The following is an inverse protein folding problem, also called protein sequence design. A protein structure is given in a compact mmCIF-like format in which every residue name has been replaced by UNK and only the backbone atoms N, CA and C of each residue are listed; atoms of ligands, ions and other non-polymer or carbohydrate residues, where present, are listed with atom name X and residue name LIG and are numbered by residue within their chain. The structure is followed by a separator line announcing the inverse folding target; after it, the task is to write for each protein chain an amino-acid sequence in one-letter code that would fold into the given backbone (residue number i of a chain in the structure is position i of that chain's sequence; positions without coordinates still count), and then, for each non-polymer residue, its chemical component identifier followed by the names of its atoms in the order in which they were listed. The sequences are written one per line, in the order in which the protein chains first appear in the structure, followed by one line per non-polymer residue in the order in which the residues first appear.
data_IF_600805174660
#
_entry.id   IF_600805174660
#
_cell.length_a   1.000
_cell.length_b   1.000
_cell.length_c   1.000
_cell.angle_alpha   90.00
_cell.angle_beta   90.00
_cell.angle_gamma   90.00
#
_symmetry.space_group_name_H-M   'P 1'
#
loop_
_entity.id
_entity.type
_entity.pdbx_description
1 polymer ?
#
# COMPACT_ATOMS: atom_id res chain seq x y z
N UNK A 1 17.00 -13.38 3.08
CA UNK A 1 18.41 -13.92 2.48
C UNK A 1 18.22 -14.01 1.12
N UNK A 2 17.70 -15.31 0.79
CA UNK A 2 18.03 -15.94 -0.45
C UNK A 2 17.77 -15.42 -1.34
N UNK A 3 16.53 -14.49 -1.36
CA UNK A 3 15.87 -13.35 -2.53
C UNK A 3 17.32 -12.24 -3.11
N UNK A 4 18.09 -11.49 -2.02
CA UNK A 4 18.97 -10.86 -1.85
C UNK A 4 20.07 -11.09 -2.29
N UNK A 5 20.93 -12.88 -2.19
CA UNK A 5 21.58 -13.18 -2.88
C UNK A 5 21.76 -13.11 -4.66
N UNK A 6 20.37 -13.34 -5.05
CA UNK A 6 19.79 -13.43 -6.61
C UNK A 6 19.06 -12.16 -6.87
N UNK A 7 18.95 -11.06 -6.45
CA UNK A 7 18.51 -9.81 -7.00
C UNK A 7 19.03 -8.77 -6.10
N UNK A 8 19.12 -7.80 -7.40
CA UNK A 8 20.23 -6.54 -6.95
C UNK A 8 19.04 -5.53 -7.14
N UNK A 9 17.85 -5.56 -7.03
CA UNK A 9 17.16 -4.47 -7.28
C UNK A 9 16.46 -4.58 -5.60
N UNK A 10 15.29 -3.68 -5.41
CA UNK A 10 14.66 -3.41 -4.44
C UNK A 10 13.26 -4.58 -4.04
N UNK A 11 13.77 -4.66 -2.35
CA UNK A 11 12.61 -6.11 -1.94
C UNK A 11 11.79 -5.91 -1.16
N UNK A 12 10.30 -5.45 -1.52
CA UNK A 12 9.06 -5.55 -0.92
C UNK A 12 8.83 -6.44 -0.61
N UNK A 13 8.34 -6.77 1.28
CA UNK A 13 8.06 -7.71 2.03
C UNK A 13 6.44 -7.12 2.41
N UNK A 14 5.78 -8.52 1.55
CA UNK A 14 3.82 -8.31 2.09
C UNK A 14 3.84 -9.21 2.86
N UNK A 15 3.28 -8.76 4.02
CA UNK A 15 2.91 -9.45 5.61
C UNK A 15 1.68 -9.09 5.54
N UNK A 16 -0.08 -10.75 6.15
CA UNK A 16 -0.71 -10.16 6.93
C UNK A 16 -0.22 -9.94 8.35
N UNK A 17 -1.03 -8.37 8.59
CA UNK A 17 -0.73 -8.64 9.89
C UNK A 17 -1.60 -9.36 10.80
N UNK A 18 -3.13 -9.29 10.43
CA UNK A 18 -4.11 -9.44 10.91
C UNK A 18 -4.97 -11.06 10.57
N UNK A 19 -5.56 -12.47 11.38
CA UNK A 19 -5.07 -13.26 10.58
C UNK A 19 -6.92 -13.23 11.31
N UNK A 20 -7.41 -12.41 11.71
CA UNK A 20 -9.16 -12.82 12.70
C UNK A 20 -9.54 -14.04 13.06
N UNK A 21 -8.24 -15.01 13.63
CA UNK A 21 -8.57 -15.47 14.47
C UNK A 21 -8.27 -15.63 15.84
N UNK A 22 -8.80 -16.56 16.99
CA UNK A 22 -8.52 -16.69 18.09
C UNK A 22 -7.08 -17.59 18.38
N UNK A 23 -6.00 -16.63 18.91
CA UNK A 23 -4.53 -17.54 19.05
C UNK A 23 -4.09 -17.17 17.48
N UNK A 24 -4.53 -16.55 16.56
CA UNK A 24 -4.04 -16.21 15.54
C UNK A 24 -3.01 -14.96 15.37
N UNK A 25 -2.41 -14.47 14.20
CA UNK A 25 -1.62 -13.07 14.49
C UNK A 25 -2.23 -11.83 14.48
N UNK A 26 -1.70 -11.28 15.21
CA UNK A 26 -2.08 -9.61 15.40
C UNK A 26 -1.60 -8.28 14.76
N UNK A 27 -1.33 -7.24 14.28
CA UNK A 27 -0.57 -6.16 13.96
C UNK A 27 0.71 -6.50 15.45
N UNK A 28 -0.16 -6.22 16.48
CA UNK A 28 0.94 -6.21 17.79
C UNK A 28 1.90 -7.68 17.98
N UNK A 29 1.77 -8.62 17.41
CA UNK A 29 2.53 -9.63 17.79
C UNK A 29 3.85 -9.55 16.54
N UNK A 30 3.80 -8.55 15.56
CA UNK A 30 4.31 -8.87 14.37
C UNK A 30 5.91 -8.29 14.71
N UNK A 31 6.22 -7.38 15.43
CA UNK A 31 7.47 -7.10 15.96
C UNK A 31 8.98 -7.51 15.39
N UNK A 32 8.90 -8.32 15.87
CA UNK A 32 10.10 -9.68 15.71
C UNK A 32 9.71 -9.78 14.28
N UNK A 33 8.94 -9.91 13.69
CA UNK A 33 8.87 -10.11 12.31
C UNK A 33 9.25 -9.13 11.79
N UNK A 34 8.80 -8.14 11.23
CA UNK A 34 9.43 -7.03 11.18
C UNK A 34 10.43 -6.60 11.16
N UNK A 35 11.40 -6.72 12.64
CA UNK A 35 13.02 -6.45 12.45
C UNK A 35 13.42 -7.74 11.63
N UNK A 36 13.14 -8.67 11.35
CA UNK A 36 14.03 -9.79 10.80
C UNK A 36 14.07 -9.61 9.15
N UNK A 37 12.39 -8.88 8.87
CA UNK A 37 12.35 -8.29 7.21
C UNK A 37 13.57 -6.82 7.08
N UNK A 38 12.79 -6.17 8.50
CA UNK A 38 14.47 -5.39 8.39
C UNK A 38 16.05 -5.43 8.42
N UNK A 39 16.11 -6.24 9.46
CA UNK A 39 17.63 -6.55 9.37
C UNK A 39 18.39 -7.84 7.86
N UNK A 40 17.27 -8.32 7.17
CA UNK A 40 17.25 -8.86 5.86
C UNK A 40 17.50 -8.05 4.51
N UNK A 41 17.65 -6.67 4.99
CA UNK A 41 17.61 -5.54 3.91
C UNK A 41 16.16 -5.17 3.26
N UNK A 42 15.48 -5.69 3.37
CA UNK A 42 14.07 -5.44 2.49
C UNK A 42 14.14 -3.66 2.36
N UNK A 43 13.51 -3.41 1.40
CA UNK A 43 13.28 -1.77 1.26
C UNK A 43 11.98 -1.37 1.65
N UNK A 44 11.00 -2.31 1.49
CA UNK A 44 9.85 -2.02 1.94
C UNK A 44 8.97 -2.55 2.68
N UNK A 45 7.68 -2.44 3.54
CA UNK A 45 7.04 -3.58 4.25
C UNK A 45 5.30 -3.19 3.15
N UNK A 46 4.82 -3.99 2.47
CA UNK A 46 3.36 -3.87 2.38
C UNK A 46 2.77 -4.61 3.43
N UNK A 47 1.59 -3.94 4.12
CA UNK A 47 0.93 -4.77 4.91
C UNK A 47 -0.93 -4.84 4.03
N UNK A 48 -1.13 -5.94 4.52
CA UNK A 48 -2.48 -6.49 4.70
C UNK A 48 -3.19 -7.42 5.62
N UNK A 49 -4.33 -8.26 5.22
CA UNK A 49 -4.68 -8.90 6.24
C UNK A 49 -5.08 -9.68 6.02
N UNK A 50 -5.54 -11.13 6.61
CA UNK A 50 -6.42 -12.41 5.83
C UNK A 50 -5.80 -13.04 5.46
N UNK A 51 -6.12 -14.36 4.64
CA UNK A 51 -5.72 -15.05 3.90
C UNK A 51 -5.73 -16.60 4.13
N UNK A 52 -5.64 -16.97 5.44
CA UNK A 52 -6.06 -18.58 6.35
C UNK A 52 -7.31 -18.64 6.34
N UNK A 53 -7.93 -17.80 6.14
CA UNK A 53 -9.21 -17.66 6.87
C UNK A 53 -10.31 -16.62 6.11
N UNK A 54 -11.02 -16.89 4.53
CA UNK A 54 -11.42 -16.18 4.02
C UNK A 54 -12.84 -15.69 4.62
N UNK A 55 -13.39 -16.18 5.64
CA UNK A 55 -14.77 -16.40 5.98
C UNK A 55 -15.04 -14.97 7.22
N UNK A 56 -13.68 -14.86 7.73
CA UNK A 56 -13.47 -13.85 9.03
C UNK A 56 -13.35 -12.31 8.36
N UNK A 57 -12.94 -12.27 7.43
CA UNK A 57 -12.44 -10.77 6.53
C UNK A 57 -13.88 -9.93 6.48
N UNK A 58 -14.01 -9.08 6.80
CA UNK A 58 -15.15 -8.09 6.77
C UNK A 58 -14.55 -6.86 6.31
N UNK A 59 -14.67 -6.86 5.01
CA UNK A 59 -14.16 -5.71 4.05
C UNK A 59 -14.93 -4.09 3.48
N UNK A 60 -14.16 -3.18 4.53
CA UNK A 60 -14.93 -2.00 4.59
C UNK A 60 -13.98 -0.68 3.94
N UNK A 61 -14.39 0.31 3.55
CA UNK A 61 -13.20 1.64 3.09
C UNK A 61 -12.28 1.65 4.19
N UNK A 62 -11.10 1.06 4.13
CA UNK A 62 -9.72 1.78 4.86
C UNK A 62 -9.70 0.74 5.93
N UNK A 63 -10.33 -0.23 5.93
CA UNK A 63 -10.04 -1.52 6.90
C UNK A 63 -9.05 -2.35 7.43
N UNK A 64 -7.51 -1.86 6.35
CA UNK A 64 -6.72 -2.37 6.57
C UNK A 64 -5.77 -1.37 7.30
N UNK A 65 -5.99 -0.40 7.10
CA UNK A 65 -4.86 0.94 6.94
C UNK A 65 -4.27 1.27 8.86
N UNK A 66 -5.60 0.99 9.73
CA UNK A 66 -4.71 0.91 11.23
C UNK A 66 -4.04 0.13 11.36
N UNK A 67 -4.00 -1.63 10.74
CA UNK A 67 -3.02 -2.26 10.09
C UNK A 67 -1.48 -1.53 10.32
N UNK A 68 -1.19 -0.82 9.04
CA UNK A 68 -0.08 -0.43 8.34
C UNK A 68 0.44 0.46 9.13
N UNK A 69 -0.55 1.72 10.08
CA UNK A 69 -0.32 2.36 11.41
C UNK A 69 0.39 1.82 12.28
N UNK A 70 0.06 0.88 12.79
CA UNK A 70 0.92 -0.53 13.29
C UNK A 70 2.01 -0.38 13.53
N UNK A 71 2.73 -1.18 12.37
CA UNK A 71 3.18 -1.56 11.86
C UNK A 71 4.57 -0.50 11.58
N UNK A 72 4.38 0.51 10.67
CA UNK A 72 4.73 1.86 10.76
C UNK A 72 5.38 2.21 12.28
N UNK A 73 5.11 1.98 13.47
CA UNK A 73 5.37 2.24 14.76
C UNK A 73 6.70 1.54 15.31
N UNK A 74 6.79 -0.21 14.35
CA UNK A 74 7.79 -0.42 14.55
C UNK A 74 8.87 -1.03 13.61
N UNK A 75 9.13 0.22 12.54
CA UNK A 75 10.52 -0.25 11.57
C UNK A 75 10.44 1.52 11.04
N UNK A 76 11.85 1.27 10.53
CA UNK A 76 12.21 2.89 9.58
C UNK A 76 11.76 2.63 8.91
N UNK A 77 11.68 1.25 8.06
CA UNK A 77 11.27 0.88 6.68
C UNK A 77 9.79 1.78 5.95
N UNK A 78 9.68 2.43 5.02
CA UNK A 78 8.36 2.72 4.24
C UNK A 78 7.78 1.58 4.51
N UNK A 79 6.24 1.86 4.85
CA UNK A 79 5.29 1.04 5.00
C UNK A 79 4.36 0.90 3.65
N UNK A 80 3.76 0.38 3.10
CA UNK A 80 2.80 0.62 1.96
C UNK A 80 1.15 0.28 2.36
N UNK A 81 0.42 0.69 2.78
CA UNK A 81 -1.03 0.54 3.14
C UNK A 81 -2.06 0.38 2.31
N UNK A 82 -2.74 -0.69 1.93
CA UNK A 82 -3.63 -0.91 1.37
C UNK A 82 -5.48 -1.28 1.82
N UNK A 83 -6.49 -1.48 1.56
CA UNK A 83 -7.76 -1.58 2.31
C UNK A 83 -9.05 -0.68 1.60
N UNK A 84 -9.61 -1.43 0.29
CA UNK A 84 -10.74 -0.86 -0.31
C UNK A 84 -10.86 0.77 -0.27
N UNK A 85 -9.39 1.48 -0.50
CA UNK A 85 -9.65 2.73 -0.54
C UNK A 85 -9.96 3.14 -2.33
N UNK A 86 -10.89 3.86 -2.54
CA UNK A 86 -10.99 4.34 -3.85
C UNK A 86 -11.43 5.80 -3.91
N UNK A 87 -11.36 6.60 -2.89
CA UNK A 87 -11.58 8.20 -3.31
C UNK A 87 -9.94 9.19 -3.37
N UNK A 88 -9.77 9.75 -3.82
CA UNK A 88 -9.08 11.19 -3.70
C UNK A 88 -8.51 11.06 -2.23
N UNK A 89 -9.87 11.49 -1.80
CA UNK A 89 -9.77 12.28 -0.03
C UNK A 89 -9.53 11.47 1.09
N UNK A 90 -9.38 9.60 0.76
CA UNK A 90 -8.91 8.78 2.01
C UNK A 90 -8.36 8.54 1.32
N UNK A 91 -7.62 9.03 0.34
CA UNK A 91 -5.61 8.61 -0.24
C UNK A 91 -4.92 10.16 0.12
N UNK A 92 -5.53 11.29 0.60
CA UNK A 92 -5.09 12.47 1.26
C UNK A 92 -4.95 12.38 2.55
N UNK A 93 -6.14 12.06 3.18
CA UNK A 93 -6.12 11.64 4.67
C UNK A 93 -5.49 10.60 5.16
N UNK A 94 -4.51 9.24 4.61
CA UNK A 94 -4.19 8.62 5.03
C UNK A 94 -2.56 9.28 5.24
N UNK A 95 -1.78 10.23 4.08
CA UNK A 95 -0.84 10.51 3.94
C UNK A 95 -0.44 11.75 4.67
N UNK A 96 -1.68 12.57 5.01
CA UNK A 96 -1.47 13.95 5.31
C UNK A 96 -1.52 13.19 7.05
N UNK A 97 -2.50 12.41 7.69
CA UNK A 97 -2.28 11.98 9.35
C UNK A 97 -0.65 10.91 9.23
N UNK A 98 0.15 10.52 8.10
CA UNK A 98 1.03 9.79 8.24
C UNK A 98 0.88 8.26 8.69
N UNK A 99 -0.38 7.78 8.29
CA UNK A 99 -0.64 6.85 9.09
C UNK A 99 0.24 5.44 7.74
N UNK A 100 0.58 5.72 6.71
CA UNK A 100 1.20 4.59 5.89
C UNK A 100 2.36 5.85 5.09
N UNK A 101 3.13 5.29 4.35
CA UNK A 101 4.29 6.08 3.91
C UNK A 101 3.78 5.95 2.13
N UNK A 102 2.96 5.09 1.91
CA UNK A 102 2.69 4.82 0.26
C UNK A 102 0.91 4.16 0.38
N UNK A 103 0.57 4.51 -0.14
CA UNK A 103 -1.18 4.08 -0.73
C UNK A 103 -1.17 3.27 -1.67
N UNK A 104 -1.10 1.42 -1.81
CA UNK A 104 -1.68 0.79 -2.67
C UNK A 104 -3.26 0.30 -2.90
N UNK A 105 -3.48 0.69 -4.47
CA UNK A 105 -4.52 0.58 -4.81
C UNK A 105 -4.39 -0.48 -5.56
N UNK A 106 -5.94 -1.63 -5.54
CA UNK A 106 -6.01 -2.37 -6.60
C UNK A 106 -6.94 -2.36 -7.45
N UNK A 107 -8.54 -2.74 -6.91
CA UNK A 107 -9.48 -2.83 -7.44
C UNK A 107 -10.33 -1.61 -8.09
N UNK A 108 -9.64 -0.43 -7.58
CA UNK A 108 -9.95 0.94 -7.87
C UNK A 108 -9.03 1.33 -9.33
N UNK A 109 -7.84 1.14 -9.50
CA UNK A 109 -7.01 0.67 -11.08
C UNK A 109 -7.22 -0.19 -11.97
N UNK A 110 -7.71 -1.32 -11.03
CA UNK A 110 -8.54 -2.15 -11.87
C UNK A 110 -10.28 -1.66 -12.83
N UNK A 111 -10.31 -0.86 -12.25
CA UNK A 111 -11.92 -0.11 -12.88
C UNK A 111 -11.05 0.64 -13.85
N UNK A 112 -10.24 1.84 -13.09
CA UNK A 112 -10.48 3.09 -13.43
C UNK A 112 -8.65 3.18 -13.96
N UNK A 113 -7.84 2.29 -14.79
CA UNK A 113 -6.34 2.65 -14.97
C UNK A 113 -5.81 3.89 -15.04
N UNK A 114 -6.44 5.24 -15.52
CA UNK A 114 -5.87 6.27 -15.56
C UNK A 114 -6.43 7.41 -14.35
N UNK A 115 -6.90 6.49 -13.28
CA UNK A 115 -7.38 7.57 -11.66
C UNK A 115 -6.68 8.66 -11.60
N UNK A 116 -5.09 8.08 -11.40
CA UNK A 116 -4.06 8.89 -10.70
C UNK A 116 -3.62 9.87 -12.06
N UNK A 117 -3.63 9.53 -12.71
CA UNK A 117 -3.59 10.48 -14.06
C UNK A 117 -4.41 11.59 -14.14
N UNK A 118 -5.92 11.44 -14.35
CA UNK A 118 -6.93 11.88 -14.22
C UNK A 118 -6.75 13.03 -12.87
N UNK A 119 -6.40 12.16 -11.44
CA UNK A 119 -6.35 13.06 -10.37
C UNK A 119 -4.75 14.44 -10.14
N UNK A 120 -3.99 13.93 -11.24
CA UNK A 120 -2.79 14.88 -11.08
C UNK A 120 -3.51 15.66 -12.44
N UNK A 121 -4.06 15.31 -13.11
CA UNK A 121 -4.91 16.36 -14.21
C UNK A 121 -5.47 17.64 -13.33
N UNK A 122 -6.66 16.96 -12.82
CA UNK A 122 -7.40 18.27 -11.79
C UNK A 122 -6.63 19.10 -10.53
N UNK A 123 -5.13 18.61 -10.54
CA UNK A 123 -4.54 19.47 -10.01
C UNK A 123 -4.11 20.04 -10.01
N UNK A 124 -3.50 20.65 -11.54
CA UNK A 124 -3.02 20.55 -12.90
C UNK A 124 -1.17 20.12 -12.43
N UNK A 125 -0.61 19.25 -11.74
CA UNK A 125 -0.16 18.56 -11.50
C UNK A 125 0.48 17.88 -12.56
N UNK A 126 -0.23 16.97 -13.93
CA UNK A 126 -0.06 16.31 -14.53
C UNK A 126 0.76 16.82 -16.00
N UNK A 127 2.48 16.37 -16.23
CA UNK A 127 3.08 16.82 -17.20
C UNK A 127 3.22 16.02 -18.49
N UNK A 128 3.15 16.54 -19.14
CA UNK A 128 3.07 15.63 -20.83
C UNK A 128 4.57 15.08 -20.55
N UNK A 129 5.63 14.86 -20.39
CA UNK A 129 6.52 14.52 -20.68
C UNK A 129 6.91 13.59 -19.75
N UNK A 130 5.60 13.20 -18.73
CA UNK A 130 5.68 12.25 -18.05
C UNK A 130 4.99 11.16 -18.77
N UNK A 131 4.19 10.97 -19.19
CA UNK A 131 3.11 10.29 -20.23
C UNK A 131 2.96 10.20 -21.46
N UNK A 132 3.56 11.37 -22.44
CA UNK A 132 3.79 11.10 -23.93
C UNK A 132 2.63 11.82 -24.10
N UNK A 133 3.21 12.83 -25.01
CA UNK A 133 1.57 13.75 -25.92
C UNK A 133 0.34 12.97 -26.28
N UNK A 134 0.26 11.69 -26.45
CA UNK A 134 -0.87 10.97 -26.95
C UNK A 134 -1.71 11.02 -26.06
N UNK A 135 -1.41 10.45 -24.73
CA UNK A 135 -1.97 9.97 -23.46
C UNK A 135 -2.43 11.67 -22.71
N UNK A 136 -0.95 12.44 -22.40
CA UNK A 136 -1.85 13.64 -22.20
C UNK A 136 -2.69 14.43 -23.23
N UNK A 137 -3.16 14.31 -24.33
CA UNK A 137 -4.49 15.12 -24.61
C UNK A 137 -5.12 14.25 -24.85
N UNK A 138 -5.42 12.75 -24.73
CA UNK A 138 -6.50 12.35 -24.20
C UNK A 138 -7.24 12.56 -22.76
N UNK A 139 -6.66 12.76 -22.29
CA UNK A 139 -6.69 13.29 -20.71
C UNK A 139 -7.33 14.34 -20.63
N UNK A 140 -6.10 15.45 -21.09
CA UNK A 140 -6.87 17.14 -21.34
C UNK A 140 -7.83 17.48 -22.08
N UNK A 141 -8.52 15.96 -23.35
CA UNK A 141 -9.70 16.35 -23.76
C UNK A 141 -11.43 16.48 -23.02
N UNK A 142 -11.56 17.31 -23.09
CA UNK A 142 -12.92 18.09 -22.53
C UNK A 142 -14.33 17.80 -22.97
#
# INVERSE_FOLDING_TARGET
EGCRYNFEGNIVVRIAAEEYEAGGLHPEDMKSTVQVIEEAGAAAISVSSGGLNTGAVHAYPLYQIPYAETIRTMTTLPVMGVGCITKESEISQILQEERCDYVLLGRKLLRDPFFLLKWQDELGLLREEEIGQCLYRGIHMK
#
